data_IF_471544266277
#
_entry.id   IF_471544266277
#
_cell.length_a   1.000
_cell.length_b   1.000
_cell.length_c   1.000
_cell.angle_alpha   90.00
_cell.angle_beta   90.00
_cell.angle_gamma   90.00
#
_symmetry.space_group_name_H-M   'P 1'
#
loop_
_entity.id
_entity.type
_entity.pdbx_description
1 polymer ?
#
# COMPACT_ATOMS: atom_id res chain seq x y z
N UNK A 1 17.40 -8.91 -11.79
CA UNK A 1 16.99 -7.26 -11.79
C UNK A 1 16.49 -6.84 -10.52
N UNK A 2 15.56 -7.85 -9.90
CA UNK A 2 14.90 -7.61 -8.66
C UNK A 2 15.90 -7.33 -7.85
N UNK A 3 16.82 -8.23 -7.30
CA UNK A 3 18.28 -7.51 -6.22
C UNK A 3 18.44 -6.09 -6.34
N UNK A 4 19.15 -5.51 -7.59
CA UNK A 4 19.61 -4.53 -7.98
C UNK A 4 18.51 -3.05 -7.61
N UNK A 5 17.23 -3.81 -7.64
CA UNK A 5 15.94 -2.96 -7.66
C UNK A 5 15.88 -2.60 -5.59
N UNK A 6 16.05 -3.76 -5.18
CA UNK A 6 16.31 -3.65 -3.48
C UNK A 6 17.42 -3.25 -2.68
N UNK A 7 18.89 -3.24 -3.51
CA UNK A 7 19.63 -2.65 -3.62
C UNK A 7 19.55 -1.33 -3.24
N UNK A 8 19.04 -0.93 -4.43
CA UNK A 8 18.78 1.13 -4.57
C UNK A 8 17.76 1.51 -3.39
N UNK A 9 16.93 0.70 -3.44
CA UNK A 9 16.29 1.10 -2.17
C UNK A 9 16.14 0.90 -0.93
N UNK A 10 17.27 0.37 -0.45
CA UNK A 10 17.99 0.17 0.43
C UNK A 10 19.17 1.49 0.60
N UNK A 11 19.54 1.27 -0.36
CA UNK A 11 20.68 2.83 -0.53
C UNK A 11 20.45 4.05 -0.41
N UNK A 12 18.82 4.20 -0.35
CA UNK A 12 17.96 5.51 -0.59
C UNK A 12 17.47 5.36 1.19
N UNK A 13 16.89 4.61 1.51
CA UNK A 13 16.59 4.49 2.78
C UNK A 13 17.69 4.68 3.72
N UNK A 14 18.76 4.36 3.76
CA UNK A 14 20.22 4.28 4.82
C UNK A 14 20.64 6.09 4.43
N UNK A 15 20.90 6.28 3.73
CA UNK A 15 21.72 7.20 2.88
C UNK A 15 20.78 8.65 3.48
N UNK A 16 19.17 9.05 3.24
CA UNK A 16 19.25 10.01 3.94
C UNK A 16 17.13 10.03 4.33
N UNK A 17 16.75 10.04 5.34
CA UNK A 17 15.92 10.27 5.91
C UNK A 17 15.31 10.98 5.78
N UNK A 18 13.44 10.65 4.89
CA UNK A 18 13.01 11.49 4.89
C UNK A 18 12.23 12.12 6.42
N UNK A 19 11.57 13.36 6.37
CA UNK A 19 10.67 13.47 7.78
C UNK A 19 9.38 12.79 7.66
N UNK A 20 8.47 12.58 8.79
CA UNK A 20 7.51 12.65 8.32
C UNK A 20 6.68 13.37 8.07
N UNK A 21 6.50 14.61 8.61
CA UNK A 21 6.48 16.21 8.20
C UNK A 21 6.16 16.15 6.38
N UNK A 22 7.51 16.08 6.04
CA UNK A 22 8.17 15.69 4.44
C UNK A 22 7.05 15.01 3.53
N UNK A 23 6.84 13.57 4.10
CA UNK A 23 6.00 12.82 3.49
C UNK A 23 5.11 13.07 3.40
N UNK A 24 4.56 13.90 4.88
CA UNK A 24 2.99 14.65 4.91
C UNK A 24 2.66 15.63 3.83
N UNK A 25 3.58 16.60 3.52
CA UNK A 25 3.21 16.85 2.58
C UNK A 25 3.00 17.06 1.50
N UNK A 26 4.02 16.09 0.95
CA UNK A 26 3.79 15.23 -0.33
C UNK A 26 2.01 14.87 -0.52
N UNK A 27 2.11 13.83 0.23
CA UNK A 27 1.34 12.28 0.42
C UNK A 27 -0.35 12.87 1.19
N UNK A 28 -0.31 13.82 1.67
CA UNK A 28 -1.36 14.35 2.66
C UNK A 28 -2.40 15.12 2.44
N UNK A 29 -1.10 16.70 1.24
CA UNK A 29 -1.67 16.95 1.48
C UNK A 29 -1.62 18.07 -0.43
N UNK A 30 -0.38 17.88 -1.05
CA UNK A 30 0.24 18.60 -2.14
C UNK A 30 -0.54 17.22 -3.19
N UNK A 31 -0.59 15.82 -3.27
CA UNK A 31 -0.99 14.95 -4.52
C UNK A 31 -2.52 15.35 -4.26
N UNK A 32 -3.10 14.92 -3.16
CA UNK A 32 -4.41 15.24 -3.40
C UNK A 32 -5.25 16.84 -3.81
N UNK A 33 -4.48 17.84 -3.55
CA UNK A 33 -4.64 19.24 -3.75
C UNK A 33 -4.12 19.15 -5.65
N UNK A 34 -3.59 18.48 -6.17
CA UNK A 34 -3.41 18.43 -7.50
C UNK A 34 -4.42 18.05 -7.81
N UNK A 35 -4.19 16.45 -7.83
CA UNK A 35 -5.13 15.37 -8.45
C UNK A 35 -7.12 15.90 -8.04
N UNK A 36 -7.30 16.59 -6.93
CA UNK A 36 -8.55 16.94 -6.64
C UNK A 36 -9.49 15.78 -6.22
N UNK A 37 -10.82 15.29 -6.99
CA UNK A 37 -11.98 14.68 -6.73
C UNK A 37 -11.26 12.82 -6.97
N UNK A 38 -10.47 13.13 -7.71
CA UNK A 38 -10.38 11.65 -7.97
C UNK A 38 -9.42 10.97 -7.56
N UNK A 39 -9.00 11.44 -6.98
CA UNK A 39 -7.46 11.75 -5.80
C UNK A 39 -7.43 9.94 -5.53
N UNK A 40 -8.36 9.16 -4.74
CA UNK A 40 -8.67 7.85 -4.37
C UNK A 40 -8.42 6.67 -5.44
N UNK A 41 -9.08 6.84 -6.52
CA UNK A 41 -8.93 6.00 -7.80
C UNK A 41 -7.90 6.27 -8.53
N UNK A 42 -6.76 7.48 -8.90
CA UNK A 42 -5.58 7.35 -9.17
C UNK A 42 -5.13 7.06 -8.36
N UNK A 43 -4.60 7.35 -7.32
CA UNK A 43 -3.53 6.58 -6.23
C UNK A 43 -3.83 4.96 -6.51
N UNK A 44 -4.96 4.33 -6.35
CA UNK A 44 -5.56 3.33 -6.39
C UNK A 44 -4.48 2.78 -7.74
N UNK A 45 -4.91 3.26 -8.33
CA UNK A 45 -4.26 2.99 -10.35
C UNK A 45 -2.45 2.61 -9.91
N UNK A 46 -2.43 4.07 -9.31
CA UNK A 46 -1.00 4.59 -9.00
C UNK A 46 0.09 2.84 -8.48
N UNK A 47 -0.90 2.65 -7.28
CA UNK A 47 -0.58 1.90 -6.28
C UNK A 47 -0.59 0.74 -7.09
N UNK A 48 -1.07 -0.03 -8.19
CA UNK A 48 -1.16 -1.56 -8.95
C UNK A 48 0.54 -1.40 -9.92
N UNK A 49 0.56 0.24 -10.66
CA UNK A 49 1.62 0.61 -11.34
C UNK A 49 2.90 -0.03 -10.76
N UNK A 50 3.01 0.77 -9.66
CA UNK A 50 4.18 0.87 -8.61
C UNK A 50 4.62 -0.84 -8.10
N UNK A 51 3.24 -1.87 -8.00
CA UNK A 51 3.70 -3.24 -7.60
C UNK A 51 4.01 -3.39 -8.75
N UNK A 52 3.81 -3.26 -10.11
CA UNK A 52 4.08 -4.09 -11.12
C UNK A 52 5.82 -3.31 -11.72
N UNK A 53 6.23 -2.21 -11.23
CA UNK A 53 7.28 -1.72 -11.26
C UNK A 53 8.49 -2.44 -10.27
N UNK A 54 8.25 -2.49 -9.17
CA UNK A 54 8.65 -4.04 -7.90
C UNK A 54 8.07 -4.84 -7.33
N UNK A 55 7.88 -5.97 -8.65
CA UNK A 55 7.26 -7.12 -8.17
C UNK A 55 7.84 -7.42 -6.79
N UNK A 56 7.30 -8.34 -5.68
CA UNK A 56 7.67 -9.74 -4.50
C UNK A 56 6.62 -10.74 -4.80
N UNK A 57 7.88 -11.77 -4.44
CA UNK A 57 7.54 -12.81 -4.50
C UNK A 57 6.64 -13.31 -3.45
N UNK A 58 7.06 -13.11 -1.65
CA UNK A 58 6.57 -13.28 -0.61
C UNK A 58 5.70 -11.90 -0.14
N UNK A 59 5.19 -12.89 0.51
CA UNK A 59 4.16 -11.72 2.02
C UNK A 59 5.09 -11.04 2.27
N UNK A 60 6.23 -11.49 3.12
CA UNK A 60 6.87 -10.59 3.76
C UNK A 60 7.94 -9.84 3.24
N UNK A 61 8.35 -10.09 1.78
CA UNK A 61 8.99 -8.69 1.01
C UNK A 61 7.90 -7.62 0.61
N UNK A 62 6.55 -8.15 0.79
CA UNK A 62 5.32 -6.89 1.29
C UNK A 62 5.23 -6.28 2.13
N UNK A 63 5.75 -6.86 3.16
CA UNK A 63 5.61 -6.44 4.49
C UNK A 63 7.29 -5.36 4.60
N UNK A 64 8.30 -5.85 3.96
CA UNK A 64 9.33 -5.18 3.83
C UNK A 64 9.60 -3.95 3.31
N UNK A 65 8.56 -4.22 1.72
CA UNK A 65 8.23 -2.96 1.31
C UNK A 65 7.63 -1.42 1.90
N UNK A 66 6.52 -1.83 2.78
CA UNK A 66 5.85 -1.16 3.40
C UNK A 66 6.81 -0.06 4.09
N UNK A 67 7.83 -1.25 4.86
CA UNK A 67 8.71 -0.46 6.07
C UNK A 67 9.60 0.16 5.53
N UNK A 68 10.17 0.14 4.21
CA UNK A 68 11.26 0.61 3.70
C UNK A 68 10.84 2.05 2.69
N UNK A 69 9.57 1.67 2.61
CA UNK A 69 8.74 2.96 1.58
C UNK A 69 8.50 4.05 2.95
N UNK A 70 8.22 3.85 4.34
CA UNK A 70 8.19 4.27 5.13
C UNK A 70 6.31 5.03 4.64
N UNK A 71 6.03 3.53 4.22
CA UNK A 71 4.10 3.44 4.73
C UNK A 71 3.87 3.22 6.06
N UNK A 72 4.40 2.60 6.42
CA UNK A 72 4.01 1.84 8.26
C UNK A 72 4.97 0.31 8.40
N UNK A 73 3.83 0.06 9.63
CA UNK A 73 4.11 -1.49 9.83
C UNK A 73 2.65 -1.93 9.33
N UNK A 74 3.11 -3.14 8.51
CA UNK A 74 2.03 -3.53 7.80
C UNK A 74 2.19 -4.92 8.58
N UNK A 75 1.00 -5.84 9.25
CA UNK A 75 0.64 -6.88 9.35
C UNK A 75 -0.42 -7.80 8.88
N UNK A 76 0.00 -9.27 8.59
CA UNK A 76 -1.26 -10.13 8.13
C UNK A 76 -2.14 -10.78 8.97
N UNK A 77 -3.30 -10.71 8.99
CA UNK A 77 -4.42 -10.96 10.07
C UNK A 77 -4.87 -12.06 9.58
N UNK A 78 -5.29 -12.18 8.78
CA UNK A 78 -6.33 -13.81 8.31
C UNK A 78 -5.89 -13.59 7.15
N UNK A 79 -6.15 -15.01 6.45
CA UNK A 79 -6.06 -15.46 5.04
C UNK A 79 -7.07 -16.51 4.81
N UNK A 80 -7.66 -16.58 3.80
CA UNK A 80 -8.57 -17.69 3.26
C UNK A 80 -8.10 -17.77 2.33
N UNK A 81 -9.16 -19.05 1.55
CA UNK A 81 -8.72 -19.52 0.00
C UNK A 81 -9.24 -18.41 -0.81
N UNK A 82 -9.72 -17.59 -0.65
CA UNK A 82 -10.28 -15.82 -1.17
C UNK A 82 -9.76 -14.46 -0.93
N UNK A 83 -9.66 -14.59 0.46
CA UNK A 83 -9.60 -13.73 1.11
C UNK A 83 -8.30 -13.28 1.96
N UNK A 84 -7.30 -12.11 2.09
CA UNK A 84 -6.25 -11.76 2.50
C UNK A 84 -6.11 -10.94 3.27
N UNK A 85 -5.92 -10.55 4.56
CA UNK A 85 -6.43 -9.35 5.51
C UNK A 85 -5.22 -8.74 6.03
N UNK A 86 -5.10 -7.55 5.83
CA UNK A 86 -3.80 -6.79 6.50
C UNK A 86 -4.43 -5.90 7.59
N UNK A 87 -3.24 -5.38 8.24
CA UNK A 87 -3.77 -4.33 9.20
C UNK A 87 -2.37 -3.61 9.23
N UNK A 88 -2.51 -2.64 9.42
CA UNK A 88 -1.38 -1.32 8.71
C UNK A 88 -1.84 -0.45 10.21
N UNK A 89 -0.15 0.07 10.32
CA UNK A 89 0.00 1.19 11.14
C UNK A 89 1.20 2.21 10.58
N UNK A 90 0.54 3.29 10.62
CA UNK A 90 1.13 4.37 9.82
C UNK A 90 1.73 5.72 10.62
N UNK A 91 2.82 5.83 10.54
CA UNK A 91 3.10 7.35 11.33
C UNK A 91 2.25 8.75 10.82
N UNK A 92 1.72 8.47 9.60
CA UNK A 92 0.28 9.59 9.00
C UNK A 92 -0.56 9.37 9.69
N UNK A 93 -0.77 8.54 10.04
CA UNK A 93 -2.08 7.72 10.52
C UNK A 93 -2.99 8.60 11.54
N UNK A 94 -2.21 9.70 12.57
CA UNK A 94 -3.12 10.54 13.85
C UNK A 94 -3.44 11.56 12.69
N UNK A 95 -2.67 11.83 11.63
CA UNK A 95 -3.09 13.38 10.70
C UNK A 95 -4.08 12.67 9.74
N UNK A 96 -4.35 11.66 9.48
CA UNK A 96 -5.13 11.17 8.21
C UNK A 96 -6.76 10.76 9.03
N UNK A 97 -6.59 10.93 10.55
CA UNK A 97 -7.58 9.73 11.48
C UNK A 97 -8.11 11.48 11.68
N UNK A 98 -8.03 12.16 11.88
CA UNK A 98 -8.26 13.50 12.17
C UNK A 98 -9.23 14.80 11.02
N UNK A 99 -8.61 14.14 9.77
CA UNK A 99 -9.06 14.93 8.70
C UNK A 99 -10.24 13.94 8.31
N UNK A 100 -11.39 14.69 7.39
CA UNK A 100 -12.69 14.34 6.82
C UNK A 100 -12.75 13.65 5.70
N UNK A 101 -11.65 13.39 5.31
CA UNK A 101 -11.63 12.86 4.07
C UNK A 101 -11.05 11.18 4.00
N UNK A 102 -11.52 10.44 2.85
CA UNK A 102 -11.86 9.13 2.95
C UNK A 102 -10.62 8.64 2.13
N UNK A 103 -10.31 7.47 2.20
CA UNK A 103 -9.97 6.62 0.81
C UNK A 103 -8.37 7.11 1.34
N UNK A 104 -7.84 7.43 2.16
CA UNK A 104 -6.46 8.29 1.83
C UNK A 104 -5.03 7.18 1.75
N UNK A 105 -5.69 5.64 1.51
CA UNK A 105 -4.75 4.59 1.96
C UNK A 105 -5.06 3.78 0.09
N UNK A 106 -5.50 4.46 -0.65
CA UNK A 106 -5.51 3.95 -1.66
C UNK A 106 -4.64 3.33 -2.36
N UNK A 107 -3.18 3.92 -2.18
CA UNK A 107 -2.16 3.32 -2.88
C UNK A 107 -1.33 2.69 -2.83
N UNK A 108 -1.34 2.70 -0.96
CA UNK A 108 -1.22 1.33 -0.72
C UNK A 108 -2.25 -0.14 -1.18
N UNK A 109 -3.63 0.40 -1.06
CA UNK A 109 -4.84 -0.96 -1.17
C UNK A 109 -4.50 -1.05 -2.95
N UNK A 110 -3.85 -0.51 -3.83
CA UNK A 110 -3.14 -0.63 -5.32
C UNK A 110 -2.68 -1.53 -4.88
N UNK A 111 -1.42 -1.31 -4.22
CA UNK A 111 0.10 -2.09 -4.51
C UNK A 111 -0.31 -3.70 -4.22
N UNK A 112 -0.99 -3.14 -2.89
CA UNK A 112 -1.40 -4.51 -2.14
C UNK A 112 -2.32 -5.67 -3.45
N UNK A 113 -3.05 -5.10 -4.15
CA UNK A 113 -4.01 -5.94 -4.95
C UNK A 113 -2.93 -6.30 -5.93
N UNK A 114 -1.95 -5.78 -6.33
CA UNK A 114 -0.98 -6.18 -7.58
C UNK A 114 -0.39 -7.11 -7.24
N UNK A 115 0.31 -7.39 -5.69
CA UNK A 115 1.11 -7.57 -5.68
C UNK A 115 0.90 -9.33 -5.63
N UNK A 116 -0.62 -9.54 -4.58
CA UNK A 116 -1.22 -10.71 -4.80
C UNK A 116 -1.80 -11.21 -5.96
N UNK A 117 -2.28 -10.17 -6.82
CA UNK A 117 -2.57 -10.76 -8.39
C UNK A 117 -1.31 -11.48 -9.22
N UNK A 118 -0.01 -10.82 -8.70
CA UNK A 118 1.31 -10.95 -9.23
C UNK A 118 1.79 -12.43 -8.52
N UNK A 119 1.29 -12.82 -7.54
CA UNK A 119 2.10 -13.72 -6.45
C UNK A 119 1.02 -15.27 -7.03
N UNK A 120 -0.66 -14.92 -7.05
CA UNK A 120 -1.34 -15.98 -6.93
C UNK A 120 -1.88 -15.92 -8.64
N UNK A 121 -1.41 -15.52 -9.47
CA UNK A 121 -2.16 -15.49 -10.51
C UNK A 121 -3.29 -15.47 -10.77
N UNK A 122 -4.38 -14.83 -10.11
CA UNK A 122 -5.55 -14.49 -10.74
C UNK A 122 -5.78 -12.82 -10.22
N UNK A 123 -6.64 -12.71 -10.90
CA UNK A 123 -7.30 -11.09 -10.56
C UNK A 123 -7.69 -10.67 -9.21
N UNK A 124 -7.25 -9.64 -8.24
CA UNK A 124 -7.50 -8.93 -7.41
C UNK A 124 -7.86 -8.02 -7.27
N UNK A 125 -8.27 -7.54 -5.88
CA UNK A 125 -9.16 -6.26 -5.72
C UNK A 125 -8.78 -5.94 -4.37
N UNK A 126 -8.35 -4.74 -3.45
CA UNK A 126 -8.38 -4.61 -2.25
C UNK A 126 -8.80 -3.38 -1.57
N UNK A 127 -9.92 -3.56 -0.86
CA UNK A 127 -10.28 -2.73 0.04
C UNK A 127 -9.73 -1.86 1.32
N UNK A 128 -9.90 -0.54 1.93
CA UNK A 128 -9.38 0.00 2.43
C UNK A 128 -10.43 -0.16 3.66
N UNK A 129 -10.39 0.02 4.87
CA UNK A 129 -11.48 -0.18 5.89
C UNK A 129 -10.49 0.99 7.19
N UNK A 130 -10.73 2.03 7.61
CA UNK A 130 -10.01 2.86 8.57
C UNK A 130 -10.74 2.74 9.99
N UNK A 131 -9.99 2.18 10.74
CA UNK A 131 -10.15 1.93 11.96
C UNK A 131 -9.78 3.36 13.17
N UNK A 132 -10.78 4.12 12.90
CA UNK A 132 -10.30 5.36 13.50
C UNK A 132 -9.71 5.16 15.47
N UNK A 133 -10.25 4.27 15.99
CA UNK A 133 -10.21 4.35 17.48
C UNK A 133 -8.90 3.78 17.38
N UNK A 134 -8.47 2.94 16.91
CA UNK A 134 -7.27 2.07 17.07
C UNK A 134 -6.47 3.04 16.08
N UNK A 135 -6.36 3.65 15.42
CA UNK A 135 -5.10 4.58 14.75
C UNK A 135 -4.49 3.68 13.62
N UNK A 136 -5.50 2.55 13.15
CA UNK A 136 -4.97 1.56 11.93
C UNK A 136 -5.89 1.60 10.37
N UNK A 137 -5.07 1.18 9.50
CA UNK A 137 -6.49 0.94 8.68
C UNK A 137 -5.87 -0.56 8.04
N UNK A 138 -7.33 -1.51 8.00
CA UNK A 138 -7.50 -2.82 7.61
C UNK A 138 -7.58 -2.49 5.84
N UNK A 139 -6.71 -3.75 5.65
CA UNK A 139 -6.83 -4.07 4.14
C UNK A 139 -7.51 -5.14 3.70
N UNK A 140 -8.53 -5.84 3.05
CA UNK A 140 -9.00 -6.65 2.31
C UNK A 140 -8.48 -7.06 0.66
N UNK A 141 -8.23 -8.30 0.63
CA UNK A 141 -7.62 -8.22 -0.53
C UNK A 141 -8.54 -9.55 -0.92
N UNK A 142 -8.91 -9.39 -1.78
CA UNK A 142 -9.90 -10.34 -2.73
C UNK A 142 -9.99 -10.73 -3.78
N UNK A 143 -9.91 -12.15 -4.12
CA UNK A 143 -9.66 -12.56 -5.67
C UNK A 143 -10.43 -14.36 -5.54
N UNK A 144 -10.61 -14.06 -7.29
CA UNK A 144 -11.86 -15.44 -7.67
C UNK A 144 -10.81 -16.40 -8.19
N UNK A 145 -10.50 -17.73 -7.41
CA UNK A 145 -9.70 -18.43 -8.14
C UNK A 145 -10.02 -18.96 -9.34
N UNK A 146 -11.08 -18.84 -10.11
CA UNK A 146 -11.75 -19.04 -11.17
C UNK A 146 -11.10 -18.10 -12.45
N UNK A 147 -10.78 -16.91 -12.04
CA UNK A 147 -10.45 -15.62 -12.55
C UNK A 147 -8.66 -15.52 -12.73
N UNK A 148 -8.30 -16.36 -13.74
CA UNK A 148 -7.05 -16.45 -13.63
C UNK A 148 -6.69 -15.48 -14.69
N UNK A 149 -5.31 -14.93 -14.32
CA UNK A 149 -4.74 -14.34 -15.64
C UNK A 149 -3.89 -14.81 -16.11
N UNK A 150 -4.16 -14.47 -17.80
CA UNK A 150 -3.40 -15.06 -18.80
C UNK A 150 -2.30 -14.75 -18.87
#
# INVERSE_FOLDING_TARGET
>A
MKEQISAELTHLTESENTTVFGYELLRGFLIPEILGKDTPEILYWAGKKLARKYPVETQEEIIDFFTQASWGDLEIKNETKDELEFELTSPLMVSRVKSKAEHFFQLEAGFLAQQIEHQKGVVAEAFEHPVKKLQKVQFTVKWDRKDKIE
#
